data_IF_821521570090
#
_entry.id   IF_821521570090
#
_cell.length_a   1.000
_cell.length_b   1.000
_cell.length_c   1.000
_cell.angle_alpha   90.00
_cell.angle_beta   90.00
_cell.angle_gamma   90.00
#
_symmetry.space_group_name_H-M   'P 1'
#
loop_
_entity.id
_entity.type
_entity.pdbx_description
1 polymer ?
#
# COMPACT_ATOMS: atom_id res chain seq x y z
N UNK A 1 -4.70 -2.13 28.53
CA UNK A 1 -5.97 -2.01 27.44
C UNK A 1 -4.59 -2.25 26.16
N UNK A 2 -4.83 -3.46 25.46
CA UNK A 2 -3.54 -3.44 23.83
C UNK A 2 -4.19 -2.73 23.06
N UNK A 3 -2.98 -1.75 22.53
CA UNK A 3 -3.76 -0.81 21.27
C UNK A 3 -3.64 -1.31 19.77
N UNK A 4 -3.84 -2.85 19.98
CA UNK A 4 -4.89 -3.85 18.92
C UNK A 4 -6.08 -3.43 18.86
N UNK A 5 -6.36 -3.49 20.48
CA UNK A 5 -8.05 -3.36 20.47
C UNK A 5 -8.66 -1.96 19.98
N UNK A 6 -7.72 -1.15 20.02
CA UNK A 6 -8.40 0.67 19.42
C UNK A 6 -8.32 0.48 18.10
N UNK A 7 -7.19 0.05 17.49
CA UNK A 7 -7.70 0.05 15.75
C UNK A 7 -8.79 -1.08 15.61
N UNK A 8 -8.82 -1.87 16.10
CA UNK A 8 -9.47 -3.23 15.78
C UNK A 8 -11.02 -2.70 15.83
N UNK A 9 -11.59 -1.35 17.07
CA UNK A 9 -12.64 -0.85 16.98
C UNK A 9 -13.15 0.06 16.02
N UNK A 10 -11.92 0.67 15.62
CA UNK A 10 -12.21 2.00 14.49
C UNK A 10 -12.30 1.38 13.18
N UNK A 11 -12.29 0.18 12.61
CA UNK A 11 -12.31 -0.82 11.73
C UNK A 11 -13.62 -1.50 11.09
N UNK A 12 -14.36 -1.81 12.52
CA UNK A 12 -15.44 -2.32 12.44
C UNK A 12 -17.11 -2.02 12.47
N UNK A 13 -17.22 -0.87 11.55
CA UNK A 13 -18.40 -0.29 11.30
C UNK A 13 -18.49 0.10 9.86
N UNK A 14 -19.29 -0.67 9.28
CA UNK A 14 -20.07 -0.36 7.61
C UNK A 14 -20.46 -1.59 7.24
N UNK A 15 -21.61 -1.89 7.12
CA UNK A 15 -22.90 -3.00 6.72
C UNK A 15 -23.06 -3.40 5.30
N UNK A 16 -22.90 -3.93 4.70
CA UNK A 16 -23.99 -4.63 3.56
C UNK A 16 -24.69 -4.27 2.75
N UNK A 17 -24.58 -4.93 1.71
CA UNK A 17 -25.50 -5.25 0.11
C UNK A 17 -25.24 -4.15 -0.93
N UNK A 18 -26.00 -4.67 -2.41
CA UNK A 18 -25.71 -5.56 -2.87
C UNK A 18 -25.66 -5.75 -4.22
N UNK A 19 -25.95 -6.53 -5.50
CA UNK A 19 -25.77 -6.46 -6.72
C UNK A 19 -26.76 -6.03 -7.51
N UNK A 20 -25.79 -5.59 -9.03
CA UNK A 20 -26.25 -5.51 -10.29
C UNK A 20 -25.64 -5.59 -11.59
N UNK A 21 -25.96 -6.37 -12.60
CA UNK A 21 -24.95 -6.60 -13.67
C UNK A 21 -25.36 -5.35 -14.68
N UNK A 22 -23.86 -4.82 -15.07
CA UNK A 22 -24.15 -4.61 -16.85
C UNK A 22 -23.50 -3.70 -16.97
N UNK A 23 -22.07 -3.72 -17.99
CA UNK A 23 -21.77 -2.94 -18.73
C UNK A 23 -21.22 -1.24 -18.88
N UNK A 24 -19.84 -1.02 -18.41
CA UNK A 24 -18.85 -0.04 -18.75
C UNK A 24 -19.45 1.64 -18.67
N UNK A 25 -19.67 1.53 -16.94
CA UNK A 25 -19.96 3.21 -16.82
C UNK A 25 -19.24 3.28 -15.53
N UNK A 26 -17.97 2.38 -15.43
CA UNK A 26 -16.93 2.51 -13.84
C UNK A 26 -16.65 4.01 -13.74
N UNK A 27 -17.49 4.60 -13.43
CA UNK A 27 -16.59 6.61 -12.98
C UNK A 27 -17.40 6.73 -12.04
N UNK A 28 -17.70 5.58 -11.45
CA UNK A 28 -18.61 6.57 -9.88
C UNK A 28 -18.59 4.83 -9.37
N UNK A 29 -17.66 4.36 -8.26
CA UNK A 29 -16.80 4.60 -8.16
C UNK A 29 -15.88 3.37 -7.87
N UNK A 30 -14.59 3.75 -8.17
CA UNK A 30 -13.38 2.45 -8.30
C UNK A 30 -13.12 2.38 -7.20
N UNK A 31 -13.13 2.69 -5.99
CA UNK A 31 -12.57 3.27 -5.22
C UNK A 31 -13.06 1.53 -4.15
N UNK A 32 -14.42 0.87 -3.55
CA UNK A 32 -15.07 -0.16 -3.16
C UNK A 32 -14.34 -1.36 -4.01
N UNK A 33 -13.89 -1.29 -5.29
CA UNK A 33 -13.30 -2.48 -5.69
C UNK A 33 -11.67 -2.37 -5.11
N UNK A 34 -10.90 -1.43 -5.21
CA UNK A 34 -10.06 -1.57 -4.68
C UNK A 34 -9.93 -1.91 -3.23
N UNK A 35 -10.63 -1.47 -2.64
CA UNK A 35 -10.41 -1.85 -1.00
C UNK A 35 -10.62 -3.55 -1.10
N UNK A 36 -10.92 -4.20 -1.71
CA UNK A 36 -11.44 -5.54 -2.15
C UNK A 36 -9.98 -6.13 -1.58
N UNK A 37 -9.65 -5.71 -3.08
CA UNK A 37 -8.00 -6.16 -3.39
C UNK A 37 -6.86 -5.85 -2.03
N UNK A 38 -7.19 -4.35 -1.86
CA UNK A 38 -6.57 -3.76 -0.40
C UNK A 38 -6.76 -5.40 0.56
N UNK A 39 -7.73 -4.84 0.82
CA UNK A 39 -8.06 -6.41 2.00
C UNK A 39 -8.12 -7.56 1.40
N UNK A 40 -7.88 -8.06 0.16
CA UNK A 40 -6.97 -9.50 -0.51
C UNK A 40 -5.79 -9.56 0.30
N UNK A 41 -4.52 -8.35 -0.07
CA UNK A 41 -3.72 -8.25 0.27
C UNK A 41 -3.53 -8.47 1.84
N UNK A 42 -4.43 -7.54 2.54
CA UNK A 42 -3.62 -7.71 4.14
C UNK A 42 -4.23 -9.22 4.35
N UNK A 43 -5.09 -10.07 3.99
CA UNK A 43 -5.64 -11.16 4.69
C UNK A 43 -4.07 -12.08 4.06
N UNK A 44 -3.49 -11.91 2.66
CA UNK A 44 -2.65 -12.56 2.34
C UNK A 44 -1.52 -12.35 3.38
N UNK A 45 -1.08 -11.24 3.72
CA UNK A 45 0.25 -10.67 4.51
C UNK A 45 -0.50 -11.43 6.19
N UNK A 46 -1.46 -11.37 6.55
CA UNK A 46 -2.07 -11.99 7.97
C UNK A 46 -2.20 -12.88 8.51
N UNK A 47 -2.84 -13.76 7.22
CA UNK A 47 -3.42 -15.02 7.57
C UNK A 47 -2.57 -15.81 7.84
N UNK A 48 -3.40 -16.71 9.28
CA UNK A 48 -2.37 -17.61 10.10
C UNK A 48 -2.64 -19.13 8.85
N UNK A 49 -3.37 -18.77 8.32
CA UNK A 49 -4.12 -20.04 6.97
C UNK A 49 -3.80 -19.75 5.79
N UNK A 50 -2.95 -20.62 4.96
CA UNK A 50 -2.61 -20.95 3.66
C UNK A 50 -3.64 -20.59 2.66
N UNK A 51 -3.74 -19.20 2.24
CA UNK A 51 -4.87 -18.74 1.68
C UNK A 51 -3.86 -18.67 -0.05
N UNK A 52 -2.72 -17.77 0.48
CA UNK A 52 -1.60 -17.66 -0.60
C UNK A 52 -0.38 -18.32 -0.08
N UNK A 53 0.64 -18.99 -0.92
CA UNK A 53 2.05 -18.89 -0.58
C UNK A 53 2.30 -17.66 -0.13
N UNK A 54 3.34 -17.78 0.52
CA UNK A 54 3.95 -16.27 1.27
C UNK A 54 5.56 -16.79 1.83
N UNK A 55 6.27 -15.78 1.44
CA UNK A 55 7.49 -16.19 1.26
C UNK A 55 8.14 -14.75 1.74
N UNK A 56 8.47 -14.81 3.47
CA UNK A 56 9.00 -13.47 3.90
C UNK A 56 10.25 -13.81 4.60
N UNK A 57 11.31 -12.67 4.48
CA UNK A 57 12.81 -12.98 4.77
C UNK A 57 12.77 -11.90 5.77
N UNK A 58 14.01 -11.75 6.30
CA UNK A 58 14.38 -10.69 6.86
C UNK A 58 16.01 -10.56 7.40
N UNK A 59 16.34 -9.64 6.42
CA UNK A 59 18.15 -9.41 6.98
C UNK A 59 18.44 -8.28 7.73
N UNK A 60 19.18 -8.60 9.17
CA UNK A 60 19.33 -7.99 10.43
C UNK A 60 21.11 -7.51 9.72
N UNK A 61 21.33 -6.52 9.90
CA UNK A 61 22.31 -5.76 9.98
C UNK A 61 23.32 -6.11 11.11
N UNK A 62 24.90 -5.67 11.19
CA UNK A 62 25.45 -6.37 12.33
C UNK A 62 26.21 -4.77 12.63
N UNK A 63 27.33 -4.80 13.68
CA UNK A 63 28.10 -4.01 13.78
C UNK A 63 27.37 -2.52 13.50
N UNK A 64 28.42 -1.38 12.93
CA UNK A 64 27.92 -0.03 13.36
C UNK A 64 26.70 0.20 12.97
N UNK A 65 25.94 -0.89 11.91
CA UNK A 65 24.17 -0.77 11.43
C UNK A 65 23.85 -1.76 12.15
N UNK A 66 24.10 -1.41 13.62
CA UNK A 66 22.97 -2.46 13.99
C UNK A 66 21.51 -2.22 14.40
N UNK A 67 21.01 -2.50 14.21
CA UNK A 67 19.33 -2.26 14.31
C UNK A 67 18.60 -1.94 12.87
N UNK A 68 19.31 -2.18 12.34
CA UNK A 68 18.75 -1.92 10.39
C UNK A 68 18.06 -3.49 10.67
N UNK A 69 17.17 -3.45 9.69
CA UNK A 69 16.24 -4.80 9.26
C UNK A 69 15.63 -4.69 7.82
N UNK A 70 16.28 -5.54 7.17
CA UNK A 70 15.41 -5.51 5.85
C UNK A 70 14.71 -6.52 5.44
N UNK A 71 13.39 -6.41 5.49
CA UNK A 71 11.94 -7.01 5.25
C UNK A 71 11.90 -7.24 3.58
N UNK A 72 11.88 -8.61 3.18
CA UNK A 72 11.91 -8.83 1.64
C UNK A 72 11.21 -9.78 1.70
N UNK A 73 9.83 -10.05 0.68
CA UNK A 73 8.85 -10.55 0.86
C UNK A 73 7.80 -10.93 -0.41
N UNK A 74 7.52 -11.91 -1.20
CA UNK A 74 6.42 -12.42 -1.94
C UNK A 74 5.77 -13.17 -1.73
N UNK A 75 4.10 -12.52 -2.10
CA UNK A 75 2.90 -13.23 -2.32
C UNK A 75 2.14 -13.21 -3.23
N UNK A 76 1.96 -14.93 -3.62
CA UNK A 76 1.21 -15.72 -5.10
C UNK A 76 -0.06 -16.60 -4.40
N UNK A 77 -1.15 -16.01 -5.05
CA UNK A 77 -2.38 -17.44 -4.94
C UNK A 77 -3.45 -16.12 -5.37
N UNK A 78 -4.16 -17.26 -4.24
CA UNK A 78 -6.14 -16.43 -4.53
C UNK A 78 -6.34 -15.92 -3.35
N UNK A 79 -7.12 -15.00 -3.24
CA UNK A 79 -7.88 -14.71 -2.22
C UNK A 79 -9.14 -14.27 -2.12
N UNK A 80 -10.17 -14.24 -1.64
CA UNK A 80 -11.51 -13.97 -1.81
C UNK A 80 -11.93 -13.79 -3.21
N UNK A 81 -11.19 -14.50 -3.96
CA UNK A 81 -11.17 -14.75 -5.64
C UNK A 81 -10.94 -13.32 -6.43
N UNK A 82 -9.61 -12.95 -5.98
CA UNK A 82 -8.35 -12.12 -6.61
C UNK A 82 -7.61 -12.73 -6.47
N UNK A 83 -6.70 -13.41 -7.89
CA UNK A 83 -5.64 -13.30 -7.80
C UNK A 83 -4.54 -12.25 -7.58
N UNK A 84 -3.60 -12.78 -6.47
CA UNK A 84 -2.56 -11.95 -5.97
C UNK A 84 -1.16 -12.38 -6.79
N UNK A 85 -0.28 -11.18 -7.16
CA UNK A 85 1.20 -11.78 -7.40
C UNK A 85 1.99 -10.16 -6.83
N UNK A 86 2.33 -10.32 -5.64
CA UNK A 86 2.57 -9.32 -4.83
C UNK A 86 4.47 -8.88 -4.31
N UNK A 87 5.16 -8.45 -4.39
CA UNK A 87 6.15 -7.93 -3.71
C UNK A 87 6.08 -7.34 -2.91
N UNK A 88 6.96 -7.45 -1.58
CA UNK A 88 6.98 -6.63 -0.43
C UNK A 88 8.53 -6.62 -0.33
N UNK A 89 8.29 -4.87 -0.18
CA UNK A 89 9.96 -4.35 0.19
C UNK A 89 10.05 -3.67 1.44
N UNK A 90 10.84 -3.69 2.42
CA UNK A 90 10.71 -2.83 3.91
C UNK A 90 12.30 -2.65 4.32
N UNK A 91 12.16 -1.48 5.18
CA UNK A 91 13.40 -1.34 6.18
C UNK A 91 12.91 -1.14 7.24
N UNK A 92 12.96 -1.55 8.22
CA UNK A 92 12.86 -1.21 10.22
C UNK A 92 14.08 -0.81 10.72
N UNK A 93 14.67 0.07 11.35
CA UNK A 93 15.33 0.98 11.89
C UNK A 93 15.09 1.19 13.40
N UNK A 94 15.43 0.27 14.37
CA UNK A 94 15.28 0.31 15.55
C UNK A 94 16.11 0.89 16.66
N UNK A 95 16.17 1.96 17.43
CA UNK A 95 16.54 2.51 18.34
C UNK A 95 17.69 3.01 17.97
N UNK A 96 17.90 3.45 16.22
CA UNK A 96 18.76 4.47 16.43
C UNK A 96 19.13 5.95 17.27
N UNK A 97 20.11 6.25 17.63
CA UNK A 97 20.41 7.39 18.21
C UNK A 97 20.46 8.72 17.07
N UNK A 98 19.51 9.59 17.27
CA UNK A 98 19.78 10.94 16.69
C UNK A 98 19.43 12.00 17.51
N UNK A 99 20.28 12.98 17.06
CA UNK A 99 20.09 14.41 17.99
C UNK A 99 18.82 15.03 17.27
N UNK A 100 18.37 16.11 17.95
CA UNK A 100 17.39 16.69 18.08
C UNK A 100 17.83 18.21 18.33
N UNK A 101 17.29 18.88 18.02
CA UNK A 101 17.22 20.34 18.65
C UNK A 101 15.24 20.39 19.92
N UNK A 102 15.61 20.40 20.96
CA UNK A 102 14.38 20.60 21.68
C UNK A 102 13.85 22.35 21.58
N UNK A 103 12.68 22.57 22.05
CA UNK A 103 11.95 23.67 22.18
C UNK A 103 12.33 25.36 22.27
N UNK A 104 13.95 24.87 23.52
CA UNK A 104 14.44 25.73 24.41
C UNK A 104 16.15 25.81 23.60
N UNK A 105 16.59 25.25 22.30
CA UNK A 105 17.55 25.25 21.20
C UNK A 105 18.60 24.54 21.75
N UNK A 106 18.09 23.08 22.69
CA UNK A 106 19.50 22.63 23.27
C UNK A 106 19.14 21.34 22.31
N UNK A 107 20.81 20.97 22.23
CA UNK A 107 20.84 19.45 21.59
C UNK A 107 20.85 18.32 22.57
N UNK A 108 19.47 17.48 22.12
CA UNK A 108 19.06 16.33 23.16
C UNK A 108 19.45 15.39 21.67
N UNK A 109 20.09 13.78 22.66
CA UNK A 109 19.58 12.74 21.85
C UNK A 109 18.76 11.79 22.41
N UNK A 110 18.01 11.48 21.23
CA UNK A 110 16.40 10.77 21.37
C UNK A 110 16.98 9.50 20.49
N UNK A 111 16.59 8.39 20.68
CA UNK A 111 16.36 7.15 19.82
C UNK A 111 14.79 6.99 19.16
N UNK A 112 14.83 7.15 18.22
CA UNK A 112 14.07 7.12 16.88
C UNK A 112 13.28 5.48 16.68
N UNK A 113 12.61 4.68 16.14
CA UNK A 113 12.32 3.90 15.75
C UNK A 113 11.58 4.18 14.21
N UNK A 114 12.53 4.00 13.43
CA UNK A 114 11.97 4.15 11.80
C UNK A 114 11.54 2.94 10.94
N UNK A 115 10.53 2.64 10.47
CA UNK A 115 9.76 1.79 9.94
C UNK A 115 9.22 2.40 8.70
N UNK A 116 9.49 1.67 7.44
CA UNK A 116 9.20 2.24 5.85
C UNK A 116 8.70 0.47 5.54
N UNK A 117 7.22 0.08 4.70
CA UNK A 117 7.15 -1.02 4.41
C UNK A 117 6.66 -0.38 2.41
N UNK A 118 7.14 -0.95 1.41
CA UNK A 118 6.55 -0.84 -0.05
C UNK A 118 5.56 -2.16 -0.40
N UNK A 119 4.52 -1.94 -0.75
CA UNK A 119 4.18 -3.48 -1.52
C UNK A 119 3.64 -2.90 -2.50
N UNK A 120 4.19 -3.62 -3.60
CA UNK A 120 3.49 -3.44 -5.16
C UNK A 120 3.55 -5.08 -5.50
N UNK A 121 2.95 -4.62 -6.83
CA UNK A 121 2.71 -6.21 -7.79
C UNK A 121 1.65 -6.07 -8.50
N UNK A 122 1.19 -7.08 -9.40
CA UNK A 122 -0.22 -7.47 -9.72
C UNK A 122 -1.08 -8.06 -9.45
N UNK A 123 -2.62 -7.60 -9.78
CA UNK A 123 -3.72 -8.81 -9.28
C UNK A 123 -4.27 -9.00 -10.57
N UNK A 124 -5.41 -9.81 -10.42
CA UNK A 124 -6.40 -9.93 -10.87
C UNK A 124 -7.87 -10.15 -10.14
N UNK A 125 -9.00 -9.03 -10.30
CA UNK A 125 -10.29 -9.00 -9.65
C UNK A 125 -11.02 -10.27 -9.86
N UNK A 126 -11.89 -10.39 -8.81
CA UNK A 126 -13.06 -11.58 -9.59
C UNK A 126 -13.91 -11.73 -10.30
N UNK A 127 -14.26 -10.76 -10.83
CA UNK A 127 -14.74 -10.64 -12.39
C UNK A 127 -13.83 -10.46 -12.93
N UNK A 128 -12.69 -10.89 -13.26
CA UNK A 128 -10.93 -11.37 -14.78
C UNK A 128 -10.53 -9.91 -14.91
N UNK A 129 -10.44 -9.18 -14.62
CA UNK A 129 -9.70 -7.79 -14.67
C UNK A 129 -8.40 -7.02 -13.87
N UNK A 130 -7.56 -7.71 -14.52
CA UNK A 130 -5.99 -7.10 -13.97
C UNK A 130 -6.07 -5.56 -13.89
N UNK A 131 -4.80 -5.80 -12.97
CA UNK A 131 -4.52 -4.09 -12.23
C UNK A 131 -2.93 -4.77 -11.43
N UNK A 132 -2.52 -3.04 -11.44
CA UNK A 132 -1.65 -3.32 -10.34
C UNK A 132 -1.60 -2.84 -8.90
N UNK A 133 -0.77 -2.43 -7.93
CA UNK A 133 -1.18 -1.94 -6.83
C UNK A 133 0.36 -1.23 -6.22
N UNK A 134 0.35 -0.19 -5.66
CA UNK A 134 1.47 0.01 -5.46
C UNK A 134 0.94 0.88 -3.65
N UNK A 135 1.33 0.26 -2.52
CA UNK A 135 1.38 0.89 -1.13
C UNK A 135 2.91 1.46 -0.93
N UNK A 136 2.65 2.69 0.14
CA UNK A 136 3.03 3.09 1.20
C UNK A 136 3.08 3.23 2.26
N UNK A 137 3.25 2.41 3.06
CA UNK A 137 3.01 2.08 4.49
C UNK A 137 4.38 2.75 5.63
N UNK A 138 3.93 3.54 6.40
CA UNK A 138 4.76 3.62 8.01
C UNK A 138 5.26 4.41 8.53
N UNK A 139 5.85 4.93 9.49
CA UNK A 139 5.99 6.19 9.83
C UNK A 139 7.17 7.20 9.24
N UNK A 140 8.33 6.39 8.38
CA UNK A 140 9.12 7.11 7.45
C UNK A 140 8.76 6.81 6.43
N UNK A 141 8.82 8.21 5.69
CA UNK A 141 8.13 8.77 4.61
C UNK A 141 6.61 9.34 4.18
N UNK A 142 5.84 9.06 3.40
CA UNK A 142 4.54 9.59 3.25
C UNK A 142 3.70 8.44 2.55
N UNK A 143 3.26 8.45 3.36
CA UNK A 143 1.95 7.00 2.87
C UNK A 143 0.70 7.04 1.88
N UNK A 144 0.68 6.30 0.93
CA UNK A 144 -0.26 6.23 -0.25
C UNK A 144 -0.40 4.89 -0.39
N UNK A 145 -1.71 5.09 -1.48
CA UNK A 145 -2.32 3.70 -1.86
C UNK A 145 -1.99 4.45 -3.57
N UNK A 146 -1.71 3.69 -4.31
CA UNK A 146 -2.23 3.79 -5.61
C UNK A 146 -2.36 2.40 -6.54
N UNK A 147 -3.14 2.78 -7.26
CA UNK A 147 -3.91 1.76 -8.21
C UNK A 147 -3.93 1.36 -9.53
N UNK A 148 -3.80 0.76 -10.60
CA UNK A 148 -4.12 0.91 -12.27
C UNK A 148 -4.51 -0.30 -12.87
N UNK A 149 -5.69 -0.07 -13.44
CA UNK A 149 -6.37 -1.46 -14.15
C UNK A 149 -5.69 -1.41 -15.79
N UNK A 150 -5.78 -2.13 -15.98
CA UNK A 150 -5.75 -3.25 -17.54
C UNK A 150 -6.62 -1.86 -18.59
N UNK A 151 -6.21 -1.62 -19.26
CA UNK A 151 -7.01 -1.00 -20.64
C UNK A 151 -7.00 -1.46 -21.88
N UNK A 152 -7.48 -1.51 -22.92
CA UNK A 152 -8.03 -1.65 -23.68
C UNK A 152 -6.60 -2.08 -24.71
N UNK A 153 -5.62 -1.30 -24.76
CA UNK A 153 -4.49 -1.69 -25.35
C UNK A 153 -3.66 -2.46 -24.89
N UNK A 154 -3.76 -3.24 -23.27
CA UNK A 154 -3.14 -4.11 -22.31
C UNK A 154 -2.20 -3.13 -21.35
N UNK A 155 -2.00 -1.83 -21.58
CA UNK A 155 -1.17 -1.00 -20.55
C UNK A 155 -2.32 -0.89 -19.57
N UNK A 156 -1.39 -1.01 -18.20
CA UNK A 156 -2.11 -0.81 -17.30
C UNK A 156 -2.05 0.98 -16.66
N UNK A 157 -3.31 1.49 -16.84
CA UNK A 157 -3.61 2.96 -16.67
C UNK A 157 -3.48 3.12 -14.81
N UNK A 158 -2.95 4.82 -14.22
CA UNK A 158 -3.72 4.75 -13.56
C UNK A 158 -4.99 5.49 -12.95
N UNK A 159 -5.70 4.73 -11.46
CA UNK A 159 -7.17 5.09 -11.97
C UNK A 159 -7.38 6.00 -10.50
N UNK A 160 -7.04 5.77 -9.55
CA UNK A 160 -6.80 5.85 -8.62
C UNK A 160 -5.51 6.13 -7.58
N UNK A 161 -5.76 7.37 -6.43
CA UNK A 161 -4.66 7.40 -5.77
C UNK A 161 -5.31 7.50 -4.08
N UNK A 162 -5.30 6.75 -2.95
CA UNK A 162 -5.38 7.71 -1.65
C UNK A 162 -4.05 8.10 -1.00
N UNK A 163 -4.20 8.96 -0.69
CA UNK A 163 -3.24 9.93 0.28
C UNK A 163 -4.19 10.41 2.01
N UNK A 164 -3.85 10.02 3.25
CA UNK A 164 -4.41 10.54 4.24
C UNK A 164 -5.94 10.83 4.57
N UNK A 165 -6.36 9.77 3.80
CA UNK A 165 -7.58 9.48 3.83
C UNK A 165 -8.53 10.07 2.37
N UNK A 166 -8.05 10.94 1.71
CA UNK A 166 -8.96 11.27 0.88
C UNK A 166 -8.23 10.27 -0.27
N UNK A 167 -9.20 10.11 -0.99
CA UNK A 167 -9.29 9.31 -2.59
C UNK A 167 -9.09 10.16 -3.64
N UNK A 168 -8.46 10.23 -4.74
CA UNK A 168 -7.99 11.20 -5.66
C UNK A 168 -8.23 10.06 -6.86
N UNK A 169 -8.89 10.74 -7.71
CA UNK A 169 -9.09 10.57 -9.81
C UNK A 169 -7.97 10.64 -9.97
N UNK A 170 -7.39 9.83 -10.55
CA UNK A 170 -5.86 9.91 -11.52
C UNK A 170 -5.97 10.91 -12.59
N UNK A 171 -7.01 11.25 -13.52
CA UNK A 171 -7.78 11.91 -14.21
C UNK A 171 -7.69 13.41 -13.75
N UNK A 172 -8.14 13.74 -12.38
CA UNK A 172 -8.76 15.11 -12.00
C UNK A 172 -7.42 15.65 -11.53
N UNK A 173 -6.28 15.16 -11.62
CA UNK A 173 -4.82 15.43 -10.66
C UNK A 173 -4.28 16.49 -11.84
N UNK A 174 -3.68 17.57 -11.31
CA UNK A 174 -2.84 18.16 -12.36
C UNK A 174 -1.43 17.93 -13.15
N UNK A 175 -1.45 17.41 -14.35
CA UNK A 175 -0.20 16.77 -14.69
C UNK A 175 0.73 16.96 -15.71
N UNK A 176 1.68 16.15 -15.46
CA UNK A 176 2.32 16.27 -16.78
C UNK A 176 1.93 14.62 -18.05
N UNK A 177 2.10 14.59 -19.03
CA UNK A 177 1.26 13.66 -19.34
C UNK A 177 1.69 12.20 -18.82
N UNK A 178 2.99 12.17 -18.62
CA UNK A 178 3.17 10.55 -18.23
C UNK A 178 3.18 10.27 -16.92
N UNK A 179 2.77 11.56 -15.93
CA UNK A 179 3.16 11.57 -14.52
C UNK A 179 1.95 11.71 -13.60
N UNK A 180 1.68 11.86 -12.36
CA UNK A 180 0.75 12.05 -11.86
C UNK A 180 1.25 12.01 -10.33
N UNK A 181 1.27 13.26 -10.07
CA UNK A 181 1.41 13.36 -8.13
C UNK A 181 0.38 13.63 -7.31
N UNK A 182 0.93 12.72 -6.48
CA UNK A 182 -0.02 12.90 -5.32
C UNK A 182 -0.39 14.67 -4.50
N UNK A 183 -1.21 14.98 -4.72
CA UNK A 183 -1.55 16.43 -3.73
C UNK A 183 -1.09 16.30 -2.32
N UNK A 184 -0.82 17.14 -2.18
CA UNK A 184 0.02 17.67 -0.37
C UNK A 184 1.50 16.93 -0.21
N UNK A 185 1.65 16.05 -1.54
CA UNK A 185 2.99 15.35 -1.37
C UNK A 185 3.74 15.78 -2.51
N UNK A 186 5.23 14.92 -2.35
CA UNK A 186 6.07 15.27 -3.64
C UNK A 186 6.42 13.89 -4.44
N UNK A 187 5.17 12.83 -4.25
CA UNK A 187 5.53 11.71 -4.81
C UNK A 187 4.92 11.76 -6.15
N UNK A 188 6.11 11.45 -7.22
CA UNK A 188 5.39 11.30 -8.66
C UNK A 188 4.92 10.24 -8.82
N UNK A 189 3.66 9.16 -9.67
CA UNK A 189 3.38 8.04 -10.17
C UNK A 189 3.43 8.09 -11.47
N UNK A 190 3.60 6.89 -12.27
CA UNK A 190 3.49 6.83 -13.74
C UNK A 190 2.07 6.80 -13.82
N UNK A 191 1.42 7.30 -14.62
CA UNK A 191 0.46 7.39 -15.36
C UNK A 191 0.39 6.05 -16.04
N UNK A 192 1.06 5.47 -16.79
CA UNK A 192 0.91 4.18 -17.29
C UNK A 192 2.14 3.08 -16.96
N UNK A 193 1.86 1.74 -16.92
CA UNK A 193 2.83 0.84 -16.40
C UNK A 193 2.72 -0.01 -17.94
N UNK A 194 3.52 -1.13 -18.00
CA UNK A 194 3.35 -2.14 -18.81
C UNK A 194 2.83 -3.72 -17.66
N UNK A 195 2.13 -4.36 -18.08
CA UNK A 195 1.04 -5.08 -17.05
C UNK A 195 1.56 -6.78 -17.61
#
# INVERSE_FOLDING_TARGET
MSRTREIERRLGQLSSQSDDLLTSVETAELWPRFEKVRHAILIALTSEKPQAQRELSTFSWSGVDEGIHDHNGHIEGTVNGIKLDIDIKGTTVDDQPRYVVDSNGQWRLVHSSEHFMEIHGSYTSADGRKGAVRFQVGNAGTPFEAYWLEVADGRLRLEQVAHNKDVFVADSLVNKRDQVTIPGTRIELPRFIEG
#
